data_IF_055539823254
#
_entry.id   IF_055539823254
#
_cell.length_a   1.000
_cell.length_b   1.000
_cell.length_c   1.000
_cell.angle_alpha   90.00
_cell.angle_beta   90.00
_cell.angle_gamma   90.00
#
_symmetry.space_group_name_H-M   'P 1'
#
loop_
_entity.id
_entity.type
_entity.pdbx_description
1 polymer ?
#
# COMPACT_ATOMS: atom_id res chain seq x y z
N UNK A 1 61.11 14.52 -1.91
CA UNK A 1 59.69 14.76 -2.19
C UNK A 1 58.86 13.47 -2.06
N UNK A 2 57.70 13.36 -1.75
CA UNK A 2 56.66 12.09 -1.42
C UNK A 2 55.36 13.37 -1.79
N UNK A 3 55.08 12.56 -2.91
CA UNK A 3 53.21 13.15 -3.50
C UNK A 3 52.46 12.16 -2.61
N UNK A 4 51.79 12.87 -1.48
CA UNK A 4 49.98 12.14 -1.36
C UNK A 4 49.51 11.84 -3.04
N UNK A 5 48.73 10.84 -3.05
CA UNK A 5 47.76 10.59 -3.98
C UNK A 5 46.03 10.72 -3.03
N UNK A 6 45.45 12.00 -3.25
CA UNK A 6 44.74 12.42 -3.13
C UNK A 6 43.51 11.46 -4.20
N UNK A 7 42.71 10.93 -3.04
CA UNK A 7 41.82 9.86 -3.83
C UNK A 7 40.19 10.70 -3.86
N UNK A 8 39.72 11.52 -4.56
CA UNK A 8 38.23 12.41 -5.01
C UNK A 8 37.61 10.78 -4.76
N UNK A 9 37.21 11.09 -4.05
CA UNK A 9 36.07 9.56 -4.13
C UNK A 9 34.51 10.66 -4.19
N UNK A 10 33.79 10.66 -5.77
CA UNK A 10 32.83 10.87 -6.28
C UNK A 10 31.62 10.43 -5.86
N UNK A 11 30.48 10.52 -5.09
CA UNK A 11 29.53 10.42 -4.65
C UNK A 11 28.52 10.68 -5.77
N UNK A 12 27.92 9.63 -5.93
CA UNK A 12 26.59 9.80 -7.43
C UNK A 12 25.71 10.09 -6.26
N UNK A 13 25.14 10.85 -5.95
CA UNK A 13 23.89 11.17 -5.53
C UNK A 13 22.80 10.83 -6.75
N UNK A 14 22.24 9.48 -6.44
CA UNK A 14 20.78 9.72 -7.18
C UNK A 14 20.21 10.70 -6.89
N UNK A 15 19.76 11.22 -7.32
CA UNK A 15 18.61 12.23 -7.56
C UNK A 15 17.57 11.10 -7.69
N UNK A 16 16.80 10.87 -6.36
CA UNK A 16 15.36 9.91 -7.02
C UNK A 16 14.76 11.09 -7.34
N UNK A 17 14.13 11.30 -9.14
CA UNK A 17 12.81 12.39 -8.80
C UNK A 17 11.67 11.56 -8.34
N UNK A 18 11.54 12.43 -7.19
CA UNK A 18 10.04 12.31 -6.47
C UNK A 18 9.13 12.96 -7.53
N UNK A 19 8.44 11.79 -8.47
CA UNK A 19 7.48 12.07 -9.58
C UNK A 19 6.45 12.33 -8.69
N UNK A 20 5.84 13.96 -8.75
CA UNK A 20 4.59 14.16 -8.05
C UNK A 20 3.49 13.25 -8.08
N UNK A 21 2.56 13.11 -7.29
CA UNK A 21 1.82 12.14 -7.77
C UNK A 21 0.75 12.92 -8.53
N UNK A 22 0.27 12.53 -10.09
CA UNK A 22 -0.50 12.45 -10.94
C UNK A 22 -2.07 12.75 -10.14
N UNK A 23 -2.27 14.22 -10.39
CA UNK A 23 -3.46 14.51 -9.46
C UNK A 23 -4.36 14.16 -10.46
N UNK A 24 -5.65 13.07 -10.91
CA UNK A 24 -6.85 12.82 -11.20
C UNK A 24 -8.08 13.15 -10.82
N UNK A 25 -8.23 13.71 -9.39
CA UNK A 25 -9.36 13.59 -8.48
C UNK A 25 -10.30 14.57 -9.12
N UNK A 26 -9.96 16.08 -10.14
CA UNK A 26 -10.74 16.76 -10.71
C UNK A 26 -11.63 16.17 -12.06
N UNK A 27 -11.46 14.87 -12.54
CA UNK A 27 -11.74 13.75 -13.26
C UNK A 27 -12.85 13.13 -12.93
N UNK A 28 -12.86 12.64 -11.73
CA UNK A 28 -13.78 11.76 -11.27
C UNK A 28 -14.70 12.71 -10.42
N UNK A 29 -15.19 13.87 -10.15
CA UNK A 29 -15.70 14.93 -9.73
C UNK A 29 -16.79 15.34 -11.31
N UNK A 30 -16.18 15.23 -11.99
CA UNK A 30 -16.55 15.89 -13.26
C UNK A 30 -17.19 14.35 -14.07
N UNK A 31 -16.64 13.40 -13.96
CA UNK A 31 -17.65 12.33 -14.09
C UNK A 31 -19.20 11.74 -13.00
N UNK A 32 -18.75 12.29 -11.61
CA UNK A 32 -20.13 12.43 -10.49
C UNK A 32 -20.95 13.49 -11.45
N UNK A 33 -20.77 14.33 -11.43
CA UNK A 33 -21.28 14.93 -12.25
C UNK A 33 -22.01 14.20 -13.65
N UNK A 34 -21.43 14.59 -14.30
CA UNK A 34 -21.96 13.62 -15.49
C UNK A 34 -23.15 12.70 -15.19
N UNK A 35 -22.91 11.57 -14.43
CA UNK A 35 -23.89 10.83 -13.89
C UNK A 35 -24.88 11.45 -13.12
N UNK A 36 -24.84 12.61 -12.61
CA UNK A 36 -25.87 13.33 -12.17
C UNK A 36 -27.34 13.77 -12.87
N UNK A 37 -26.19 14.23 -14.12
CA UNK A 37 -27.02 14.60 -15.25
C UNK A 37 -27.53 13.33 -16.21
N UNK A 38 -27.19 12.84 -16.22
CA UNK A 38 -27.59 11.28 -16.90
C UNK A 38 -29.14 10.61 -16.20
N UNK A 39 -28.57 10.62 -15.27
CA UNK A 39 -30.09 9.93 -14.34
C UNK A 39 -30.90 10.86 -14.58
N UNK A 40 -30.57 11.95 -14.65
CA UNK A 40 -32.04 13.17 -14.85
C UNK A 40 -32.54 12.95 -16.16
N UNK A 41 -31.77 12.21 -17.20
CA UNK A 41 -32.09 11.94 -18.67
C UNK A 41 -31.51 13.66 -19.20
N UNK A 42 -30.58 13.92 -18.72
CA UNK A 42 -30.09 15.45 -18.73
C UNK A 42 -28.85 14.95 -20.31
N UNK A 43 -28.96 14.05 -20.96
CA UNK A 43 -27.74 13.26 -21.76
C UNK A 43 -26.72 14.64 -22.47
N UNK A 44 -27.58 15.43 -23.10
CA UNK A 44 -26.80 16.23 -23.27
C UNK A 44 -25.75 17.25 -22.41
N UNK A 45 -26.40 17.79 -21.29
CA UNK A 45 -25.27 18.18 -20.22
C UNK A 45 -24.67 17.13 -19.85
N UNK A 46 -24.55 16.04 -19.71
CA UNK A 46 -23.70 14.87 -19.49
C UNK A 46 -22.63 14.84 -20.29
N UNK A 47 -22.90 14.78 -21.72
CA UNK A 47 -22.12 14.74 -22.94
C UNK A 47 -20.86 16.34 -23.24
N UNK A 48 -21.82 16.90 -22.74
CA UNK A 48 -20.97 18.45 -22.24
C UNK A 48 -19.61 18.64 -21.35
N UNK A 49 -20.46 17.50 -20.31
CA UNK A 49 -18.96 17.74 -18.74
C UNK A 49 -18.35 16.79 -19.33
N UNK A 50 -18.35 15.20 -20.01
CA UNK A 50 -17.69 14.24 -20.55
C UNK A 50 -16.65 15.10 -21.60
N UNK A 51 -17.49 15.81 -22.36
CA UNK A 51 -16.17 16.67 -23.35
C UNK A 51 -15.08 17.30 -22.77
N UNK A 52 -15.81 18.39 -21.42
CA UNK A 52 -14.94 18.86 -20.78
C UNK A 52 -13.74 17.76 -19.86
N UNK A 53 -14.56 16.49 -19.28
CA UNK A 53 -12.82 15.61 -18.73
C UNK A 53 -12.20 15.43 -19.90
N UNK A 54 -12.57 15.04 -21.13
CA UNK A 54 -12.07 14.45 -21.61
C UNK A 54 -10.46 15.91 -22.39
N UNK A 55 -10.73 17.01 -22.32
CA UNK A 55 -10.32 18.05 -22.14
C UNK A 55 -9.07 17.99 -20.94
N UNK A 56 -9.91 17.49 -20.15
CA UNK A 56 -8.83 17.34 -18.86
C UNK A 56 -8.04 16.56 -18.80
N UNK A 57 -8.22 15.32 -19.28
CA UNK A 57 -7.67 14.03 -19.62
C UNK A 57 -6.25 14.05 -20.24
N UNK A 58 -6.63 14.74 -21.61
CA UNK A 58 -5.73 15.49 -22.40
C UNK A 58 -4.64 16.37 -21.60
N UNK A 59 -4.79 17.13 -21.15
CA UNK A 59 -3.53 17.94 -20.45
C UNK A 59 -2.70 17.37 -19.47
N UNK A 60 -3.74 16.14 -18.74
CA UNK A 60 -2.93 15.64 -17.95
C UNK A 60 -1.90 14.63 -18.61
N UNK A 61 -1.82 14.25 -20.06
CA UNK A 61 -1.48 13.24 -20.31
C UNK A 61 -0.12 13.93 -21.32
N UNK A 62 -0.42 15.38 -21.91
CA UNK A 62 0.45 16.01 -21.85
C UNK A 62 1.47 16.62 -21.03
N UNK A 63 0.96 17.39 -19.88
CA UNK A 63 1.96 17.37 -18.75
C UNK A 63 2.67 16.45 -18.05
N UNK A 64 1.91 15.15 -18.10
CA UNK A 64 2.78 14.19 -17.60
C UNK A 64 3.62 12.94 -18.21
N UNK A 65 3.39 13.03 -20.15
CA UNK A 65 3.91 12.46 -20.82
C UNK A 65 3.00 11.08 -20.92
N UNK A 66 1.78 11.13 -20.54
CA UNK A 66 0.85 9.92 -20.33
C UNK A 66 0.03 9.65 -21.04
N UNK A 67 -0.21 8.09 -21.19
CA UNK A 67 -1.40 8.03 -22.59
C UNK A 67 -1.77 6.61 -22.23
N UNK A 68 -3.40 6.64 -22.67
CA UNK A 68 -4.16 5.63 -21.97
C UNK A 68 -5.36 5.08 -22.80
N UNK A 69 -5.05 4.40 -23.65
CA UNK A 69 -6.13 4.35 -25.08
C UNK A 69 -7.88 3.27 -24.53
N UNK A 70 -7.57 3.04 -23.05
CA UNK A 70 -8.56 2.56 -22.24
C UNK A 70 -9.68 3.52 -21.90
N UNK A 71 -8.48 4.79 -21.11
CA UNK A 71 -9.00 6.09 -20.40
C UNK A 71 -10.07 6.27 -22.04
N UNK A 72 -9.23 7.13 -22.63
CA UNK A 72 -9.75 7.42 -23.94
C UNK A 72 -11.22 7.00 -24.81
N UNK A 73 -10.66 5.44 -25.17
CA UNK A 73 -12.13 4.40 -25.34
C UNK A 73 -13.09 5.06 -24.65
N UNK A 74 -12.95 4.66 -23.39
CA UNK A 74 -14.00 4.81 -22.65
C UNK A 74 -14.88 6.16 -22.40
N UNK A 75 -13.88 7.00 -22.64
CA UNK A 75 -14.58 8.32 -22.55
C UNK A 75 -15.15 8.94 -23.93
N UNK A 76 -14.67 8.33 -24.46
CA UNK A 76 -15.05 8.72 -26.18
C UNK A 76 -16.59 8.10 -26.09
N UNK A 77 -16.57 6.61 -25.58
CA UNK A 77 -17.95 5.62 -25.74
C UNK A 77 -19.02 6.71 -24.89
N UNK A 78 -18.77 6.84 -23.62
CA UNK A 78 -19.64 7.68 -22.34
C UNK A 78 -19.86 9.43 -23.46
N UNK A 79 -19.23 9.81 -24.16
CA UNK A 79 -19.51 11.37 -24.67
C UNK A 79 -20.80 10.80 -25.77
N UNK A 80 -20.80 9.60 -26.18
CA UNK A 80 -21.61 9.44 -27.55
C UNK A 80 -22.66 8.77 -26.90
N UNK A 81 -22.77 8.43 -25.89
CA UNK A 81 -23.81 7.77 -25.57
C UNK A 81 -23.20 7.45 -23.61
N UNK A 82 -24.08 8.90 -22.93
CA UNK A 82 -24.13 8.98 -21.67
C UNK A 82 -24.96 7.51 -20.56
N UNK A 83 -25.20 6.61 -21.19
CA UNK A 83 -25.75 6.14 -20.61
C UNK A 83 -24.92 5.07 -18.92
N UNK A 84 -25.80 4.39 -18.22
CA UNK A 84 -25.25 3.89 -17.03
C UNK A 84 -23.71 3.15 -17.16
N UNK A 85 -23.90 2.45 -18.31
CA UNK A 85 -23.28 1.17 -18.16
C UNK A 85 -21.83 1.93 -18.76
N UNK A 86 -21.77 2.90 -19.95
CA UNK A 86 -20.43 3.82 -20.61
C UNK A 86 -19.64 5.13 -19.28
N UNK A 87 -20.84 5.43 -18.19
CA UNK A 87 -19.90 6.01 -16.99
C UNK A 87 -19.44 5.14 -16.00
N UNK A 88 -20.20 3.84 -15.92
CA UNK A 88 -19.54 2.51 -15.28
C UNK A 88 -18.03 2.57 -15.69
N UNK A 89 -18.15 2.13 -16.94
CA UNK A 89 -16.80 1.82 -17.76
C UNK A 89 -16.06 2.70 -17.65
N UNK A 90 -16.17 4.33 -17.78
CA UNK A 90 -15.09 5.37 -17.87
C UNK A 90 -14.89 5.23 -16.39
N UNK A 91 -15.99 5.10 -15.13
CA UNK A 91 -15.08 5.13 -13.72
C UNK A 91 -14.38 3.91 -13.58
N UNK A 92 -13.89 2.77 -14.07
CA UNK A 92 -13.76 1.60 -14.15
C UNK A 92 -12.31 1.95 -14.66
N UNK A 93 -12.04 2.65 -16.02
CA UNK A 93 -11.05 2.91 -16.51
C UNK A 93 -10.23 4.33 -15.76
N UNK A 94 -10.88 5.09 -15.39
CA UNK A 94 -10.15 6.28 -14.33
C UNK A 94 -9.52 5.94 -13.31
N UNK A 95 -10.30 4.78 -12.18
CA UNK A 95 -9.33 4.22 -11.61
C UNK A 95 -8.77 3.15 -11.90
N UNK A 96 -8.31 2.48 -12.55
CA UNK A 96 -7.03 1.44 -13.34
C UNK A 96 -5.84 2.74 -13.73
N UNK A 97 -6.09 3.60 -14.50
CA UNK A 97 -5.31 4.51 -14.70
C UNK A 97 -4.58 5.64 -13.46
N UNK A 98 -5.43 5.71 -12.50
CA UNK A 98 -4.88 6.09 -11.09
C UNK A 98 -4.25 5.55 -10.13
N UNK A 99 -4.41 4.40 -10.58
CA UNK A 99 -4.07 3.23 -9.31
C UNK A 99 -2.53 3.65 -10.39
N UNK A 100 -2.49 2.94 -11.54
CA UNK A 100 -1.25 3.22 -12.45
C UNK A 100 0.09 4.15 -12.41
N UNK A 101 -0.89 5.17 -12.32
CA UNK A 101 -0.11 6.86 -12.17
C UNK A 101 0.39 6.86 -10.60
N UNK A 102 0.06 6.16 -9.11
CA UNK A 102 0.04 6.17 -8.18
C UNK A 102 0.45 4.67 -8.09
N UNK A 103 1.79 3.69 -8.30
CA UNK A 103 2.77 2.95 -7.89
C UNK A 103 2.66 2.69 -6.29
N UNK A 104 2.57 1.73 -6.13
CA UNK A 104 2.67 1.40 -4.68
C UNK A 104 4.20 0.93 -4.54
N UNK A 105 4.37 1.57 -3.34
CA UNK A 105 6.13 1.63 -3.71
C UNK A 105 5.89 0.25 -2.26
N UNK A 106 5.99 -1.27 -2.69
CA UNK A 106 6.22 -2.38 -1.77
C UNK A 106 7.47 -2.41 -0.89
N UNK A 107 8.36 -2.03 -1.92
CA UNK A 107 9.63 -2.00 -0.95
C UNK A 107 10.09 -1.19 0.03
N UNK A 108 9.71 0.25 0.17
CA UNK A 108 9.58 0.98 0.62
C UNK A 108 8.89 0.81 1.63
N UNK A 109 7.47 -0.04 1.73
CA UNK A 109 6.65 -0.49 2.78
C UNK A 109 7.19 -1.77 3.20
N UNK A 110 8.05 -2.43 2.60
CA UNK A 110 8.43 -3.89 2.83
C UNK A 110 9.59 -3.35 4.22
N UNK A 111 10.52 -2.12 3.55
CA UNK A 111 11.33 -1.62 4.50
C UNK A 111 10.79 -0.97 5.65
N UNK A 112 9.90 0.03 5.84
CA UNK A 112 9.19 0.46 6.96
C UNK A 112 8.59 -0.51 7.83
N UNK A 113 7.86 -1.64 7.21
CA UNK A 113 7.36 -2.75 8.55
C UNK A 113 8.81 -3.68 9.12
N UNK A 114 10.04 -3.82 8.24
CA UNK A 114 11.05 -4.58 9.15
C UNK A 114 11.70 -2.96 10.06
N UNK A 115 11.70 -2.07 9.94
CA UNK A 115 12.29 -1.13 10.69
C UNK A 115 11.12 -1.24 12.00
N UNK A 116 10.06 -0.72 11.89
CA UNK A 116 8.75 -1.09 13.27
C UNK A 116 8.91 -2.49 14.07
N UNK A 117 8.73 -3.26 13.32
CA UNK A 117 8.42 -4.62 13.63
C UNK A 117 9.79 -5.76 14.67
N UNK A 118 10.91 -5.09 13.94
CA UNK A 118 12.40 -5.79 14.16
C UNK A 118 12.29 -5.64 15.64
N UNK A 119 12.33 -4.61 16.16
CA UNK A 119 12.86 -4.19 17.84
C UNK A 119 11.75 -4.49 18.78
N UNK A 120 10.24 -4.50 18.10
CA UNK A 120 9.15 -4.72 18.68
C UNK A 120 9.54 -6.44 19.22
N UNK A 121 9.77 -7.13 17.98
CA UNK A 121 9.75 -8.69 18.03
C UNK A 121 11.02 -8.99 19.17
N UNK A 122 12.05 -8.14 18.91
CA UNK A 122 13.60 -8.90 19.39
C UNK A 122 13.10 -8.29 21.51
N UNK A 123 12.38 -7.52 21.36
CA UNK A 123 11.60 -6.54 23.11
C UNK A 123 11.08 -8.04 23.51
N UNK A 124 9.78 -8.79 22.57
CA UNK A 124 9.07 -10.12 22.66
C UNK A 124 9.52 -11.06 23.02
N UNK A 125 10.88 -11.33 22.05
CA UNK A 125 11.56 -12.88 22.61
C UNK A 125 12.50 -12.47 23.76
N UNK A 126 13.05 -11.35 24.31
CA UNK A 126 13.64 -11.17 25.46
C UNK A 126 12.69 -11.44 26.35
N UNK A 127 12.00 -10.68 26.59
CA UNK A 127 10.63 -10.87 27.40
C UNK A 127 10.25 -12.20 27.52
N UNK A 128 9.67 -13.08 26.71
CA UNK A 128 9.82 -14.87 26.69
C UNK A 128 11.03 -15.49 27.95
N UNK A 129 12.08 -14.91 27.36
CA UNK A 129 13.16 -15.44 28.22
C UNK A 129 13.07 -15.33 29.33
N UNK A 130 12.76 -14.44 30.05
CA UNK A 130 12.36 -14.12 31.79
C UNK A 130 11.44 -14.73 32.03
N UNK A 131 10.53 -15.58 31.31
CA UNK A 131 9.45 -15.98 31.78
C UNK A 131 8.40 -15.27 32.98
N UNK A 132 8.68 -13.84 32.59
CA UNK A 132 7.73 -12.80 33.52
C UNK A 132 6.55 -12.83 32.50
N UNK A 133 5.71 -13.49 32.90
CA UNK A 133 4.31 -12.78 32.14
C UNK A 133 3.82 -11.56 32.06
N UNK A 134 3.85 -10.98 33.16
CA UNK A 134 3.58 -9.36 33.21
C UNK A 134 4.41 -8.55 32.02
N UNK A 135 5.66 -8.72 31.75
CA UNK A 135 6.66 -8.11 30.44
C UNK A 135 6.18 -8.87 29.51
N UNK A 136 6.08 -9.98 29.40
CA UNK A 136 5.62 -11.01 27.88
C UNK A 136 4.46 -9.91 27.54
N UNK A 137 3.27 -10.10 27.95
CA UNK A 137 2.05 -9.25 28.09
C UNK A 137 2.21 -7.79 27.33
N UNK A 138 3.09 -7.15 27.99
CA UNK A 138 3.68 -5.99 27.74
C UNK A 138 4.16 -5.73 26.22
N UNK A 139 5.02 -5.99 26.10
CA UNK A 139 5.74 -6.48 24.99
C UNK A 139 5.10 -7.07 23.58
N UNK A 140 4.28 -7.89 23.97
CA UNK A 140 3.41 -8.02 22.91
C UNK A 140 1.93 -6.89 22.70
N UNK A 141 1.79 -6.47 23.30
CA UNK A 141 0.87 -5.62 23.28
C UNK A 141 1.34 -4.30 22.40
N UNK A 142 2.49 -3.88 22.36
CA UNK A 142 3.16 -3.23 21.73
C UNK A 142 3.53 -3.89 20.00
N UNK A 143 4.09 -4.72 19.98
CA UNK A 143 3.61 -5.79 18.63
C UNK A 143 2.50 -5.62 18.14
N UNK A 144 1.54 -6.50 18.97
CA UNK A 144 0.22 -5.59 18.05
C UNK A 144 -0.70 -4.63 17.75
N UNK A 145 -0.22 -3.47 18.45
CA UNK A 145 -0.34 -1.93 18.47
C UNK A 145 0.10 -1.88 16.73
N UNK A 146 1.40 -2.15 16.74
CA UNK A 146 2.04 -1.86 15.53
C UNK A 146 1.77 -2.60 14.24
N UNK A 147 1.47 -4.28 14.50
CA UNK A 147 0.96 -4.86 13.27
C UNK A 147 -0.31 -4.13 12.65
N UNK A 148 -1.59 -3.66 13.56
CA UNK A 148 -2.61 -3.19 13.22
C UNK A 148 -2.01 -2.22 11.85
N UNK A 149 -1.36 -1.36 12.09
CA UNK A 149 -0.44 -0.04 11.24
C UNK A 149 0.46 -0.79 10.25
N UNK A 150 0.75 -1.94 10.53
CA UNK A 150 1.37 -2.32 9.06
C UNK A 150 0.92 -3.89 8.39
N UNK A 151 -0.45 -4.24 8.80
CA UNK A 151 -1.11 -5.47 8.59
C UNK A 151 -1.43 -4.74 6.93
N UNK A 152 -1.99 -4.15 6.54
CA UNK A 152 -1.90 -3.49 5.29
C UNK A 152 -1.47 -4.02 4.08
N UNK A 153 0.36 -3.25 4.58
CA UNK A 153 0.64 -3.14 4.38
C UNK A 153 1.48 -5.22 3.31
N UNK A 154 1.73 -5.94 4.74
CA UNK A 154 1.89 -6.98 4.50
C UNK A 154 0.86 -7.40 3.59
N UNK A 155 0.07 -7.40 3.81
CA UNK A 155 -1.06 -8.34 2.91
C UNK A 155 -1.01 -7.81 1.91
N UNK A 156 -0.70 -6.92 1.20
CA UNK A 156 -0.30 -5.93 -0.66
C UNK A 156 0.65 -6.71 -0.66
N UNK A 157 1.88 -7.13 0.12
CA UNK A 157 3.13 -7.57 -0.26
C UNK A 157 2.79 -8.72 -0.93
N UNK A 158 2.51 -9.93 0.70
CA UNK A 158 2.45 -11.40 0.30
C UNK A 158 1.25 -11.73 1.02
N UNK A 159 0.40 -12.12 0.46
CA UNK A 159 -1.17 -12.84 1.27
C UNK A 159 -0.99 -13.90 2.15
N UNK A 160 0.64 -15.06 1.63
CA UNK A 160 0.98 -15.86 1.84
C UNK A 160 1.54 -15.59 3.49
N UNK A 161 1.97 -14.10 3.81
CA UNK A 161 2.92 -13.48 5.07
C UNK A 161 2.13 -13.67 5.77
N UNK A 162 0.74 -12.75 5.64
CA UNK A 162 0.07 -12.25 5.85
C UNK A 162 -1.00 -13.35 6.52
N UNK A 163 -1.86 -14.21 6.11
CA UNK A 163 -2.22 -15.36 6.67
C UNK A 163 -1.06 -16.04 7.96
N UNK A 164 0.13 -15.78 7.59
CA UNK A 164 1.03 -16.80 8.40
C UNK A 164 1.05 -16.02 9.97
N UNK A 165 1.35 -14.67 9.56
CA UNK A 165 1.52 -13.46 10.93
C UNK A 165 -0.22 -13.34 11.54
N UNK A 166 -0.56 -13.20 11.23
CA UNK A 166 -2.64 -13.36 11.34
C UNK A 166 -2.78 -14.60 12.74
N UNK A 167 -2.45 -15.22 12.24
CA UNK A 167 -2.23 -17.07 12.75
C UNK A 167 -1.65 -16.72 13.73
N UNK A 168 -0.26 -17.14 13.72
CA UNK A 168 0.84 -16.74 15.41
C UNK A 168 -0.14 -15.65 15.86
N UNK A 169 0.07 -14.57 15.80
CA UNK A 169 -0.14 -13.34 16.78
C UNK A 169 -1.61 -13.43 17.45
N UNK A 170 -2.91 -14.26 16.27
CA UNK A 170 -3.75 -14.23 17.09
C UNK A 170 -3.68 -16.01 17.72
N UNK A 171 -3.13 -17.14 17.32
CA UNK A 171 -2.60 -18.22 19.09
C UNK A 171 -1.99 -17.42 19.92
N UNK A 172 -0.88 -15.98 20.22
CA UNK A 172 -0.23 -15.22 20.73
C UNK A 172 -1.74 -15.20 21.86
N UNK A 173 -2.34 -14.23 21.34
CA UNK A 173 -3.21 -13.71 21.83
C UNK A 173 -4.15 -14.36 22.67
N UNK A 174 -4.57 -15.49 22.10
CA UNK A 174 -5.17 -16.76 22.95
C UNK A 174 -4.35 -16.83 24.03
N UNK A 175 -3.18 -17.64 23.64
CA UNK A 175 -2.51 -18.19 25.19
C UNK A 175 -2.28 -17.27 25.96
N UNK A 176 -2.28 -15.96 25.68
CA UNK A 176 -1.64 -15.01 26.72
C UNK A 176 -2.98 -14.43 27.69
N UNK A 177 -4.18 -14.71 27.48
CA UNK A 177 -5.42 -14.67 27.71
C UNK A 177 -5.78 -15.47 28.38
N UNK A 178 -5.15 -16.64 28.75
CA UNK A 178 -5.49 -17.88 29.81
C UNK A 178 -5.14 -17.20 30.98
N UNK A 179 -6.18 -18.11 32.02
CA UNK A 179 -5.92 -17.35 33.15
C UNK A 179 -4.59 -18.34 33.99
N UNK A 180 -4.04 -19.51 33.57
CA UNK A 180 -2.84 -19.84 33.33
C UNK A 180 -2.36 -20.01 32.00
N UNK A 181 -1.46 -18.74 31.83
CA UNK A 181 -1.07 -18.72 30.36
C UNK A 181 0.24 -20.01 29.85
N UNK A 182 0.00 -20.67 29.09
CA UNK A 182 1.12 -21.75 29.01
C UNK A 182 2.70 -21.20 28.68
N UNK A 183 2.93 -20.98 29.05
CA UNK A 183 4.59 -20.16 29.29
C UNK A 183 5.63 -20.78 27.60
N UNK A 184 5.75 -22.19 27.65
CA UNK A 184 5.99 -22.97 26.97
C UNK A 184 5.70 -22.81 25.45
N UNK A 185 4.33 -23.33 25.01
CA UNK A 185 3.64 -22.52 23.76
C UNK A 185 3.84 -21.11 23.72
N UNK A 186 4.14 -20.29 24.42
CA UNK A 186 3.80 -19.19 23.78
C UNK A 186 5.57 -19.08 23.76
N UNK A 187 6.04 -19.19 24.03
CA UNK A 187 7.83 -19.31 23.71
C UNK A 187 8.13 -19.81 22.38
N UNK A 188 7.16 -21.01 21.92
CA UNK A 188 7.18 -21.57 20.79
C UNK A 188 6.33 -21.12 19.23
N UNK A 189 5.65 -20.13 20.22
CA UNK A 189 4.65 -19.31 18.69
C UNK A 189 5.90 -17.66 18.72
N UNK A 190 6.75 -17.49 19.68
CA UNK A 190 7.26 -16.55 19.34
C UNK A 190 8.54 -17.04 19.09
N UNK A 191 8.95 -17.96 18.99
CA UNK A 191 10.57 -18.47 17.98
C UNK A 191 9.32 -18.70 16.44
N UNK A 192 8.31 -19.40 16.72
CA UNK A 192 7.40 -19.28 14.71
C UNK A 192 7.33 -18.04 14.43
N UNK A 193 7.32 -16.78 14.89
CA UNK A 193 7.24 -15.26 14.73
C UNK A 193 8.63 -14.70 14.22
N UNK A 194 9.27 -15.05 14.75
CA UNK A 194 10.82 -15.22 14.62
C UNK A 194 11.58 -15.64 13.21
N UNK A 195 10.95 -16.62 13.06
CA UNK A 195 11.27 -17.80 11.91
C UNK A 195 10.46 -16.63 10.74
N UNK A 196 9.10 -16.38 10.57
CA UNK A 196 8.13 -15.72 10.11
C UNK A 196 9.07 -14.68 9.57
N UNK A 197 9.00 -13.76 10.43
CA UNK A 197 9.64 -12.41 10.35
C UNK A 197 11.07 -12.60 9.14
N UNK A 198 11.96 -13.29 10.00
CA UNK A 198 13.15 -13.75 9.30
C UNK A 198 12.99 -13.77 7.47
N UNK A 199 12.19 -14.79 7.30
CA UNK A 199 11.84 -15.95 5.92
C UNK A 199 10.89 -14.04 5.33
N UNK A 200 10.32 -13.11 5.90
CA UNK A 200 9.25 -12.29 5.36
C UNK A 200 10.32 -11.04 5.12
N UNK A 201 11.24 -10.56 6.12
CA UNK A 201 12.84 -9.93 5.82
C UNK A 201 13.42 -10.16 4.55
N UNK A 202 13.93 -11.50 3.94
CA UNK A 202 14.49 -11.92 3.06
C UNK A 202 13.56 -12.12 1.41
N UNK A 203 12.05 -12.10 1.39
CA UNK A 203 10.68 -11.91 0.35
C UNK A 203 11.55 -11.43 -0.42
N UNK A 204 11.42 -12.00 -1.75
CA UNK A 204 11.74 -10.97 -2.92
C UNK A 204 10.45 -10.32 -3.32
N UNK A 205 9.93 -8.89 -2.76
CA UNK A 205 9.24 -8.34 -4.18
C UNK A 205 8.76 -8.32 -5.18
N UNK A 206 7.92 -8.90 -5.67
CA UNK A 206 7.38 -8.89 -7.12
C UNK A 206 7.18 -7.67 -8.01
#
# INVERSE_FOLDING_TARGET
MRFKTLVLATSLLSAQTLWAKVDVSPLFVQLSDAMAESKQGKFAKSSQILTALQQDFTKIGEQYSLKDEQVEGAIQNAIADPNAKHLESLAKALYAFEKAQSPVDHHAKHQDFLTKMNPLYAELDTAVKSKDIWKIKLAYREVGLNWVKQEKAVREISLKHYGQFERILGLLRINLKEENPPLDKIGERVAELGKLMADFNQFKIK
#
